data_IF_762118339249
#
_entry.id   IF_762118339249
#
_cell.length_a   1.000
_cell.length_b   1.000
_cell.length_c   1.000
_cell.angle_alpha   90.00
_cell.angle_beta   90.00
_cell.angle_gamma   90.00
#
_symmetry.space_group_name_H-M   'P 1'
#
loop_
_entity.id
_entity.type
_entity.pdbx_description
1 polymer ?
#
# COMPACT_ATOMS: atom_id res chain seq x y z
N UNK A 1 5.59 3.37 -12.16
CA UNK A 1 4.93 3.35 -11.26
C UNK A 1 5.85 2.07 -10.79
N UNK A 2 6.29 2.37 -9.20
CA UNK A 2 7.09 1.32 -8.65
C UNK A 2 6.33 1.32 -6.83
N UNK A 3 5.57 1.39 -6.12
CA UNK A 3 4.76 2.18 -5.50
C UNK A 3 4.06 0.78 -4.64
N UNK A 4 4.22 0.28 -3.49
CA UNK A 4 3.29 -1.05 -3.60
C UNK A 4 2.70 -0.47 -1.77
N UNK A 5 1.41 -0.66 -1.73
CA UNK A 5 0.63 -0.35 -0.88
C UNK A 5 -1.04 -0.71 -0.68
N UNK A 6 -1.21 -1.03 0.07
CA UNK A 6 -2.76 -1.18 -0.04
C UNK A 6 -3.69 -0.35 1.18
N UNK A 7 -5.01 0.35 1.01
CA UNK A 7 -5.70 1.28 1.63
C UNK A 7 -6.82 0.25 1.92
N UNK A 8 -7.30 -0.13 3.18
CA UNK A 8 -8.07 -0.67 3.93
C UNK A 8 -8.67 0.03 4.82
N UNK A 9 -10.46 -0.20 4.18
CA UNK A 9 -11.24 0.49 5.21
C UNK A 9 -11.18 2.32 5.91
N UNK A 10 -10.08 2.60 4.52
CA UNK A 10 -10.01 4.47 5.00
C UNK A 10 -9.19 4.36 6.62
N UNK A 11 -8.56 3.84 7.02
CA UNK A 11 -8.30 3.64 8.16
C UNK A 11 -6.77 2.57 8.56
N UNK A 12 -7.14 1.43 7.49
CA UNK A 12 -5.28 0.96 7.91
C UNK A 12 -4.43 1.06 6.56
N UNK A 13 -3.18 1.18 6.62
CA UNK A 13 -2.47 1.51 5.33
C UNK A 13 -1.12 -0.04 5.74
N UNK A 14 -1.15 -0.69 4.23
CA UNK A 14 -0.11 -1.33 4.05
C UNK A 14 1.10 -0.68 3.58
N UNK A 15 2.21 -0.83 3.42
CA UNK A 15 3.51 -0.13 2.64
C UNK A 15 4.19 -1.13 2.90
N UNK A 16 5.41 -0.94 1.78
CA UNK A 16 6.93 -1.21 1.64
C UNK A 16 7.32 -2.09 0.69
N UNK A 17 8.31 -2.64 0.62
CA UNK A 17 8.94 -3.49 -0.83
C UNK A 17 8.11 -4.51 -1.39
N UNK A 18 7.11 -5.34 -0.51
CA UNK A 18 6.42 -6.23 -0.97
C UNK A 18 5.29 -6.33 -2.02
N UNK A 19 6.12 -7.32 -3.06
CA UNK A 19 4.70 -7.31 -4.09
C UNK A 19 3.71 -8.43 -3.76
N UNK A 20 2.52 -8.99 -4.17
CA UNK A 20 1.50 -9.90 -4.40
C UNK A 20 2.24 -10.89 -5.17
N UNK A 21 3.39 -11.30 -4.85
CA UNK A 21 3.62 -12.77 -5.58
C UNK A 21 3.92 -14.00 -4.82
N UNK A 22 4.27 -15.22 -5.47
CA UNK A 22 4.19 -16.49 -4.46
C UNK A 22 6.68 -16.21 -4.29
N UNK A 23 7.05 -15.17 -4.70
CA UNK A 23 8.68 -14.84 -4.56
C UNK A 23 8.96 -14.61 -3.56
N UNK A 24 7.81 -13.21 -3.93
CA UNK A 24 7.86 -12.47 -2.35
C UNK A 24 7.45 -12.98 -0.84
N UNK A 25 6.51 -13.85 -1.05
CA UNK A 25 6.32 -14.42 0.15
C UNK A 25 6.89 -15.48 0.65
N UNK A 26 7.99 -16.01 -0.18
CA UNK A 26 8.20 -17.19 0.26
C UNK A 26 9.68 -17.17 0.08
N UNK A 27 10.52 -16.56 -0.86
CA UNK A 27 12.04 -16.58 -1.63
C UNK A 27 12.14 -15.47 -1.32
N UNK A 28 12.03 -13.90 -1.04
CA UNK A 28 12.27 -12.56 -1.17
C UNK A 28 12.57 -12.39 0.29
N UNK A 29 13.62 -11.78 0.50
CA UNK A 29 13.33 -10.36 1.66
C UNK A 29 12.82 -9.38 1.62
N UNK A 30 11.68 -9.20 2.13
CA UNK A 30 10.52 -8.29 1.79
C UNK A 30 10.31 -7.73 3.32
N UNK A 31 9.68 -6.20 3.32
CA UNK A 31 9.68 -5.78 4.49
C UNK A 31 7.78 -5.28 4.65
N UNK A 32 7.61 -5.34 5.06
CA UNK A 32 5.54 -5.10 5.41
C UNK A 32 5.96 -3.95 6.54
N UNK A 33 5.47 -2.54 6.39
CA UNK A 33 4.68 -1.74 7.41
C UNK A 33 2.97 -1.49 7.18
N UNK A 34 2.77 -1.84 8.45
CA UNK A 34 1.20 -2.01 8.63
C UNK A 34 1.29 -1.10 9.80
N UNK A 35 0.03 0.24 9.52
CA UNK A 35 0.13 1.31 10.10
C UNK A 35 -1.74 1.48 10.72
N UNK A 36 -2.16 1.38 11.69
CA UNK A 36 -3.38 1.00 12.26
C UNK A 36 -4.43 2.08 12.52
N UNK A 37 -5.32 2.38 12.77
CA UNK A 37 -6.20 3.66 13.23
C UNK A 37 -5.79 4.81 13.16
N UNK A 38 -5.52 5.02 11.33
CA UNK A 38 -4.31 6.44 10.75
C UNK A 38 -5.34 6.62 10.11
N UNK A 39 -7.00 6.95 9.72
CA UNK A 39 -7.91 7.43 8.43
C UNK A 39 -7.07 9.04 8.06
N UNK A 40 -5.99 9.90 9.15
CA UNK A 40 -5.48 10.92 8.17
C UNK A 40 -4.13 10.71 6.93
N UNK A 41 -3.67 9.29 7.67
CA UNK A 41 -2.27 8.57 6.56
C UNK A 41 -3.54 8.15 5.52
N UNK A 42 -4.36 7.24 5.79
CA UNK A 42 -4.99 6.63 4.89
C UNK A 42 -5.50 7.07 3.61
N UNK A 43 -6.28 8.54 3.92
CA UNK A 43 -6.76 9.47 3.26
C UNK A 43 -5.30 10.02 2.27
N UNK A 44 -4.70 10.13 2.59
CA UNK A 44 -3.12 10.68 1.95
C UNK A 44 -2.55 9.34 0.44
N UNK A 45 -2.75 8.53 1.10
CA UNK A 45 -2.89 7.26 0.20
C UNK A 45 -3.67 6.92 -0.55
N UNK A 46 -5.09 7.36 -0.65
CA UNK A 46 -6.19 7.61 -1.55
C UNK A 46 -6.00 8.37 -2.18
N UNK A 47 -5.46 9.73 -1.79
CA UNK A 47 -5.72 10.58 -2.80
C UNK A 47 -4.54 10.29 -3.89
N UNK A 48 -3.26 10.10 -3.55
CA UNK A 48 -2.42 9.18 -4.54
C UNK A 48 -2.26 8.61 -5.18
N UNK A 49 -3.62 7.32 -4.70
CA UNK A 49 -4.37 6.41 -5.82
C UNK A 49 -5.25 7.15 -6.72
N UNK A 50 -6.49 7.38 -5.88
CA UNK A 50 -7.26 8.57 -7.27
C UNK A 50 -6.35 8.90 -8.43
N UNK A 51 -5.42 9.78 -7.89
CA UNK A 51 -4.50 10.85 -9.37
C UNK A 51 -3.95 9.68 -10.11
N UNK A 52 -3.48 8.51 -9.94
CA UNK A 52 -3.14 7.34 -10.47
C UNK A 52 -4.48 6.82 -11.48
N UNK A 53 -5.73 6.97 -10.37
CA UNK A 53 -6.19 6.18 -11.26
C UNK A 53 -7.61 6.90 -12.52
N UNK A 54 -7.39 8.36 -12.35
CA UNK A 54 -8.43 8.88 -12.59
C UNK A 54 -7.20 9.24 -13.81
N UNK A 55 -5.85 9.57 -14.29
CA UNK A 55 -5.22 9.75 -15.14
C UNK A 55 -4.95 8.74 -15.96
N UNK A 56 -6.18 7.62 -16.43
CA UNK A 56 -6.21 6.48 -16.73
C UNK A 56 -7.31 6.32 -17.73
#
# INVERSE_FOLDING_TARGET
MHNKFMIIDNNIIQTGSFNYTKNAEKYNAENIIIIYNRPDIANIYTQEFNKLWILN
#
